data_IF_621868582072
#
_entry.id   IF_621868582072
#
_cell.length_a   1.000
_cell.length_b   1.000
_cell.length_c   1.000
_cell.angle_alpha   90.00
_cell.angle_beta   90.00
_cell.angle_gamma   90.00
#
_symmetry.space_group_name_H-M   'P 1'
#
loop_
_entity.id
_entity.type
_entity.pdbx_description
1 polymer ?
#
# COMPACT_ATOMS: atom_id res chain seq x y z
N UNK A 1 68.20 -17.36 -39.35
CA UNK A 1 68.06 -16.29 -38.66
C UNK A 1 66.40 -15.66 -38.80
N UNK A 2 65.65 -15.67 -37.12
CA UNK A 2 64.37 -15.09 -37.64
C UNK A 2 64.25 -15.19 -35.90
N UNK A 3 63.74 -13.23 -35.19
CA UNK A 3 64.10 -13.41 -33.88
C UNK A 3 63.10 -13.77 -33.44
N UNK A 4 63.07 -14.23 -31.66
CA UNK A 4 62.40 -14.61 -30.53
C UNK A 4 61.58 -13.16 -29.96
N UNK A 5 60.34 -13.38 -30.43
CA UNK A 5 59.50 -11.90 -29.62
C UNK A 5 59.23 -12.19 -28.04
N UNK A 6 59.51 -11.89 -27.61
CA UNK A 6 59.44 -12.53 -25.71
C UNK A 6 58.12 -11.62 -25.44
N UNK A 7 57.33 -12.40 -25.53
CA UNK A 7 55.79 -11.42 -24.65
C UNK A 7 55.91 -11.80 -23.22
N UNK A 8 56.49 -10.29 -22.74
CA UNK A 8 55.88 -10.13 -21.15
C UNK A 8 54.78 -9.86 -21.09
N UNK A 9 53.77 -10.75 -20.00
CA UNK A 9 52.66 -10.51 -19.82
C UNK A 9 52.56 -10.17 -17.94
N UNK A 10 52.09 -8.64 -18.26
CA UNK A 10 51.86 -7.90 -17.60
C UNK A 10 50.37 -8.29 -16.32
N UNK A 11 50.56 -8.70 -15.08
CA UNK A 11 49.29 -8.98 -14.52
C UNK A 11 48.87 -7.78 -14.19
N UNK A 12 47.71 -7.01 -15.03
CA UNK A 12 46.85 -6.07 -14.36
C UNK A 12 45.91 -6.61 -13.70
N UNK A 13 46.03 -5.88 -12.07
CA UNK A 13 45.30 -5.66 -10.76
C UNK A 13 44.17 -5.51 -10.74
N UNK A 14 42.66 -5.64 -10.87
CA UNK A 14 42.02 -4.97 -11.00
C UNK A 14 41.56 -4.82 -9.56
N UNK A 15 41.87 -3.91 -9.32
CA UNK A 15 41.20 -3.10 -8.51
C UNK A 15 40.03 -3.46 -8.03
N UNK A 16 39.45 -4.31 -7.70
CA UNK A 16 37.96 -4.52 -7.40
C UNK A 16 37.09 -3.12 -6.48
N UNK A 17 37.48 -1.80 -6.25
CA UNK A 17 36.70 -1.65 -5.80
C UNK A 17 35.20 -1.51 -5.24
N UNK A 18 35.03 -2.67 -4.02
CA UNK A 18 33.81 -2.83 -3.46
C UNK A 18 32.95 -1.40 -2.59
N UNK A 19 32.42 -0.92 -3.89
CA UNK A 19 31.27 0.63 -3.20
C UNK A 19 30.76 -0.46 -2.50
N UNK A 20 30.43 -0.48 -1.03
CA UNK A 20 29.92 -0.75 -0.50
C UNK A 20 28.38 -0.05 -0.57
N UNK A 21 27.15 -0.72 -1.43
CA UNK A 21 25.93 -0.13 -1.48
C UNK A 21 25.54 -0.17 0.11
N UNK A 22 25.18 1.39 0.18
CA UNK A 22 24.90 1.10 1.87
C UNK A 22 23.25 0.82 1.51
N UNK A 23 22.87 -0.65 2.39
CA UNK A 23 21.71 -0.49 2.00
C UNK A 23 20.93 0.14 2.97
N UNK A 24 20.01 0.54 2.65
CA UNK A 24 18.93 1.66 3.14
C UNK A 24 18.20 0.89 4.41
N UNK A 25 18.68 1.46 5.78
CA UNK A 25 18.17 0.66 6.67
C UNK A 25 16.66 1.15 7.05
N UNK A 26 15.95 -0.09 7.08
CA UNK A 26 14.83 0.07 6.83
C UNK A 26 14.12 1.00 8.21
N UNK A 27 13.60 1.84 8.14
CA UNK A 27 12.45 2.30 9.47
C UNK A 27 12.32 1.20 10.16
N UNK A 28 12.38 1.17 11.55
CA UNK A 28 11.91 0.13 12.11
C UNK A 28 10.16 0.75 12.81
N UNK A 29 9.45 0.59 11.48
CA UNK A 29 8.00 0.93 11.65
C UNK A 29 6.73 -0.31 12.00
N UNK A 30 6.29 -0.05 13.01
CA UNK A 30 5.46 -1.26 13.29
C UNK A 30 4.11 -0.81 13.41
N UNK A 31 2.86 -0.97 13.03
CA UNK A 31 1.28 -1.01 13.07
C UNK A 31 1.14 -1.28 14.66
N UNK A 32 -0.22 -1.39 14.93
CA UNK A 32 -0.39 -2.12 16.29
C UNK A 32 -1.90 -2.53 15.83
N UNK A 33 -2.76 -3.14 16.22
CA UNK A 33 -3.68 -3.71 16.23
C UNK A 33 -4.97 -3.41 17.55
N UNK A 34 -5.23 -2.04 16.89
CA UNK A 34 -6.20 -1.40 17.97
C UNK A 34 -7.87 -1.19 18.13
N UNK A 35 -8.01 -2.25 17.45
CA UNK A 35 -9.62 -3.19 17.20
C UNK A 35 -9.63 -4.12 16.04
N UNK A 36 -10.24 -5.23 16.77
CA UNK A 36 -10.39 -6.31 15.68
C UNK A 36 -12.12 -7.29 16.78
N UNK A 37 -12.68 -7.83 15.63
CA UNK A 37 -13.94 -9.04 15.69
C UNK A 37 -13.63 -10.09 14.66
N UNK A 38 -14.41 -11.39 15.91
CA UNK A 38 -14.19 -12.38 14.76
C UNK A 38 -13.09 -13.02 14.59
N UNK A 39 -12.41 -14.28 13.92
CA UNK A 39 -11.61 -14.67 13.28
C UNK A 39 -10.90 -13.98 12.64
N UNK A 40 -9.13 -13.46 13.25
CA UNK A 40 -8.23 -12.81 12.86
C UNK A 40 -6.85 -13.39 13.06
N UNK A 41 -6.34 -13.65 12.21
CA UNK A 41 -4.55 -14.27 12.14
C UNK A 41 -3.54 -12.96 11.40
N UNK A 42 -2.56 -12.96 12.68
CA UNK A 42 -1.11 -12.38 12.68
C UNK A 42 0.18 -13.24 12.00
N UNK A 43 0.48 -13.05 10.50
CA UNK A 43 1.36 -14.53 10.00
C UNK A 43 0.93 -15.73 10.69
N UNK A 44 -0.57 -16.03 10.01
CA UNK A 44 -1.31 -17.10 10.46
C UNK A 44 -1.12 -18.02 12.05
N UNK A 45 -1.03 -16.87 12.70
CA UNK A 45 -1.54 -17.15 13.91
C UNK A 45 -2.36 -16.32 14.80
N UNK A 46 -3.22 -16.73 15.54
CA UNK A 46 -4.47 -16.23 16.02
C UNK A 46 -3.76 -15.07 16.47
N UNK A 47 -4.59 -13.72 16.77
CA UNK A 47 -4.46 -12.59 17.06
C UNK A 47 -4.76 -11.54 18.67
N UNK A 48 -4.85 -10.50 19.00
CA UNK A 48 -5.43 -9.74 19.70
C UNK A 48 -5.09 -8.51 19.57
N UNK A 49 -6.09 -7.81 20.53
CA UNK A 49 -5.79 -5.80 20.32
C UNK A 49 -4.35 -5.67 20.94
N UNK A 50 -3.81 -4.83 20.55
CA UNK A 50 -2.51 -4.49 21.09
C UNK A 50 -0.89 -5.54 20.74
N UNK A 51 -1.45 -6.54 19.49
CA UNK A 51 -0.16 -7.71 18.97
C UNK A 51 0.51 -6.43 18.43
N UNK A 52 1.55 -6.41 17.90
CA UNK A 52 2.30 -5.57 17.13
C UNK A 52 2.37 -6.03 15.78
N UNK A 53 2.07 -5.27 14.71
CA UNK A 53 1.85 -5.60 13.28
C UNK A 53 3.53 -5.21 12.89
N UNK A 54 4.23 -6.33 12.52
CA UNK A 54 5.73 -6.14 12.24
C UNK A 54 5.98 -5.98 10.55
N UNK A 55 6.77 -5.49 10.18
CA UNK A 55 7.14 -5.31 8.84
C UNK A 55 6.57 -6.68 7.92
N UNK A 56 6.56 -6.87 6.29
CA UNK A 56 5.79 -8.15 5.62
C UNK A 56 4.95 -9.13 6.30
N UNK A 57 4.28 -8.34 7.11
CA UNK A 57 3.06 -9.17 7.77
C UNK A 57 1.93 -9.13 7.11
N UNK A 58 1.37 -10.63 6.98
CA UNK A 58 0.19 -11.07 6.76
C UNK A 58 -1.22 -10.98 7.81
N UNK A 59 -2.22 -10.58 7.71
CA UNK A 59 -3.37 -10.18 8.11
C UNK A 59 -4.44 -11.14 7.42
N UNK A 60 -4.82 -11.74 8.07
CA UNK A 60 -6.30 -12.65 7.26
C UNK A 60 -7.63 -12.48 8.03
N UNK A 61 -8.52 -12.16 7.75
CA UNK A 61 -10.00 -12.33 8.75
C UNK A 61 -10.95 -13.22 7.80
N UNK A 62 -11.46 -14.18 8.68
CA UNK A 62 -12.74 -15.20 8.47
C UNK A 62 -13.87 -14.49 7.69
N UNK A 63 -15.12 -14.92 7.85
CA UNK A 63 -16.47 -14.35 7.36
C UNK A 63 -17.41 -13.18 8.25
N UNK A 64 -16.45 -13.29 9.99
CA UNK A 64 -17.22 -12.92 10.64
C UNK A 64 -16.40 -11.99 11.66
N UNK A 65 -15.05 -11.70 10.67
CA UNK A 65 -13.74 -10.99 11.07
C UNK A 65 -13.65 -9.56 10.35
N UNK A 66 -13.09 -8.48 11.44
CA UNK A 66 -12.72 -7.09 10.89
C UNK A 66 -11.29 -7.05 11.88
N UNK A 67 -10.18 -6.07 11.18
CA UNK A 67 -9.30 -5.76 11.88
C UNK A 67 -8.60 -4.30 11.74
N UNK A 68 -8.40 -3.15 12.81
CA UNK A 68 -8.32 -2.44 12.52
C UNK A 68 -6.18 -1.84 13.16
N UNK A 69 -5.61 -1.55 12.00
CA UNK A 69 -4.20 -1.72 12.05
C UNK A 69 -4.19 -0.07 12.30
N UNK A 70 -3.61 0.69 13.48
CA UNK A 70 -2.90 1.59 13.30
C UNK A 70 -1.77 1.90 13.08
N UNK A 71 -0.77 2.95 12.39
CA UNK A 71 0.56 2.94 12.32
C UNK A 71 0.90 4.44 12.18
N UNK A 72 2.42 4.65 12.77
CA UNK A 72 2.48 6.06 12.92
C UNK A 72 1.43 7.09 13.18
N UNK A 73 0.92 7.03 14.33
CA UNK A 73 -0.17 7.32 15.05
C UNK A 73 -1.24 8.09 14.59
N UNK A 74 -0.99 8.40 13.34
CA UNK A 74 -2.36 9.10 12.17
C UNK A 74 -2.66 8.17 11.14
N UNK A 75 -1.84 7.64 11.24
CA UNK A 75 -2.61 6.30 9.99
C UNK A 75 -3.48 5.20 10.68
N UNK A 76 -4.57 4.79 9.50
CA UNK A 76 -4.96 3.25 9.89
C UNK A 76 -5.97 2.58 8.98
N UNK A 77 -5.69 1.27 8.66
CA UNK A 77 -6.17 0.54 7.69
C UNK A 77 -7.25 -0.67 8.60
N UNK A 78 -8.60 -0.28 8.20
CA UNK A 78 -9.50 -1.73 8.62
C UNK A 78 -9.38 -2.41 7.30
N UNK A 79 -9.04 -3.65 7.74
CA UNK A 79 -9.57 -5.22 6.74
C UNK A 79 -10.87 -5.22 7.22
N UNK A 80 -11.71 -5.75 5.68
CA UNK A 80 -13.12 -6.33 6.40
C UNK A 80 -12.44 -7.85 6.66
N UNK A 81 -14.56 -8.36 6.59
CA UNK A 81 -14.46 -10.09 6.58
C UNK A 81 -13.75 -10.69 4.97
N UNK A 82 -13.70 -12.07 4.99
CA UNK A 82 -12.87 -12.92 3.99
C UNK A 82 -11.81 -12.12 3.19
N UNK A 83 -10.79 -11.35 4.25
CA UNK A 83 -10.23 -10.33 3.20
C UNK A 83 -8.44 -11.48 3.50
N UNK A 84 -7.77 -10.85 2.61
CA UNK A 84 -6.23 -11.01 2.86
C UNK A 84 -5.51 -9.66 2.74
N UNK A 85 -4.64 -9.27 3.65
CA UNK A 85 -3.76 -8.15 3.36
C UNK A 85 -2.20 -8.47 3.43
N UNK A 86 -1.08 -7.75 2.97
CA UNK A 86 0.30 -7.95 3.28
C UNK A 86 0.37 -6.08 3.62
N UNK A 87 1.35 -5.86 4.50
CA UNK A 87 2.00 -4.90 5.01
C UNK A 87 3.24 -4.79 4.46
N UNK A 88 3.79 -3.94 4.04
CA UNK A 88 5.02 -3.75 4.22
C UNK A 88 5.66 -2.39 4.12
N UNK A 89 6.08 -1.95 5.41
CA UNK A 89 6.52 -0.68 5.77
C UNK A 89 7.71 -0.12 5.21
N UNK A 90 8.75 -1.39 5.00
CA UNK A 90 10.00 -1.49 4.24
C UNK A 90 9.91 -0.96 3.03
N UNK A 91 8.81 -1.41 1.84
CA UNK A 91 8.52 -0.92 0.88
C UNK A 91 7.50 -0.09 0.63
N UNK A 92 6.60 0.35 1.91
CA UNK A 92 5.83 1.68 1.68
C UNK A 92 4.77 1.34 0.76
N UNK A 93 4.20 -0.44 1.13
CA UNK A 93 3.52 -0.86 0.41
C UNK A 93 2.45 -1.45 1.18
N UNK A 94 0.65 -1.47 0.93
CA UNK A 94 0.09 -2.74 1.12
C UNK A 94 -0.68 -3.46 0.12
N UNK A 95 -1.03 -4.81 0.10
CA UNK A 95 -1.01 -5.60 -0.80
C UNK A 95 -2.27 -6.00 -0.61
N UNK A 96 -3.55 -5.67 -1.11
CA UNK A 96 -4.96 -6.44 -1.23
C UNK A 96 -5.32 -7.78 -1.79
N UNK A 97 -4.36 -9.02 -1.07
CA UNK A 97 -4.78 -10.20 -1.79
C UNK A 97 -6.21 -10.91 -2.36
N UNK A 98 -6.98 -10.43 -1.40
CA UNK A 98 -8.23 -10.77 -1.08
C UNK A 98 -9.34 -9.81 -0.47
N UNK A 99 -10.23 -9.36 -0.95
CA UNK A 99 -11.39 -9.21 0.08
C UNK A 99 -11.47 -7.41 0.07
N UNK A 100 -11.60 -6.68 1.04
CA UNK A 100 -11.38 -5.38 0.89
C UNK A 100 -10.70 -5.08 2.29
N UNK A 101 -10.50 -3.40 2.22
CA UNK A 101 -9.69 -2.92 3.05
C UNK A 101 -9.99 -1.15 3.17
N UNK A 102 -10.17 -0.79 4.46
CA UNK A 102 -10.96 1.10 4.22
C UNK A 102 -9.70 1.74 4.80
N UNK A 103 -9.00 2.80 4.78
CA UNK A 103 -7.78 3.41 4.95
C UNK A 103 -7.95 4.97 5.18
N UNK A 104 -7.69 5.51 6.56
CA UNK A 104 -7.17 6.97 6.85
C UNK A 104 -6.46 7.13 6.84
N UNK A 105 -5.32 7.89 5.90
CA UNK A 105 -3.96 8.26 6.03
C UNK A 105 -3.76 9.78 6.09
N UNK A 106 -3.11 9.99 7.01
CA UNK A 106 -2.73 11.53 7.50
C UNK A 106 -0.94 11.81 7.67
N UNK A 107 -0.34 10.44 7.61
CA UNK A 107 0.93 10.85 7.50
C UNK A 107 2.18 9.79 7.33
N UNK A 108 2.17 10.20 6.13
CA UNK A 108 2.90 8.73 5.46
C UNK A 108 4.76 9.54 5.09
N UNK A 109 4.56 10.15 5.55
CA UNK A 109 6.04 11.15 6.05
C UNK A 109 7.41 9.77 6.13
N UNK A 110 7.36 9.35 6.79
CA UNK A 110 8.52 7.94 7.92
C UNK A 110 8.53 7.34 6.90
N UNK A 111 7.29 6.74 5.77
CA UNK A 111 7.91 5.92 5.11
C UNK A 111 8.28 6.71 3.26
N UNK A 112 8.28 7.37 3.16
CA UNK A 112 8.49 8.53 2.24
C UNK A 112 10.20 9.05 2.38
N UNK A 113 10.92 8.68 2.09
CA UNK A 113 12.62 9.00 2.67
C UNK A 113 12.86 9.52 1.46
N UNK A 114 12.61 9.05 0.19
CA UNK A 114 12.74 9.98 -1.50
C UNK A 114 11.95 10.40 -1.56
N UNK A 115 12.17 11.59 -2.72
CA UNK A 115 10.96 12.16 -3.52
C UNK A 115 10.65 10.85 -4.86
N UNK A 116 11.03 9.96 -4.50
CA UNK A 116 10.89 8.81 -5.73
C UNK A 116 10.08 7.44 -4.77
N UNK A 117 9.97 7.77 -3.49
CA UNK A 117 9.52 6.89 -2.88
C UNK A 117 7.81 7.26 -3.07
N UNK A 118 6.86 6.42 -2.95
CA UNK A 118 5.90 6.47 -2.91
C UNK A 118 4.72 5.49 -1.91
N UNK A 119 3.73 5.67 -1.01
CA UNK A 119 2.94 4.54 -0.50
C UNK A 119 2.27 3.79 -1.39
N UNK A 120 2.06 2.95 -1.84
CA UNK A 120 1.33 2.23 -2.57
C UNK A 120 0.27 0.82 -2.15
N UNK A 121 -0.91 1.43 -2.73
CA UNK A 121 -1.93 0.15 -2.41
C UNK A 121 -1.96 -0.89 -3.66
N UNK A 122 -1.87 -1.45 -3.76
CA UNK A 122 -1.98 -2.92 -4.65
C UNK A 122 -2.78 -3.73 -4.62
N UNK A 123 -3.94 -3.90 -5.68
CA UNK A 123 -4.84 -4.79 -5.13
C UNK A 123 -5.50 -5.46 -6.58
N UNK A 124 -4.43 -6.93 -7.01
CA UNK A 124 -4.48 -7.51 -8.53
C UNK A 124 -4.21 -7.03 -9.59
N UNK A 125 -5.07 -5.92 -9.63
CA UNK A 125 -5.34 -5.57 -10.72
C UNK A 125 -4.95 -4.06 -11.21
N UNK A 126 -4.52 -3.44 -10.31
CA UNK A 126 -3.84 -1.98 -9.93
C UNK A 126 -3.35 -1.96 -8.75
N UNK A 127 -2.26 -0.73 -8.97
CA UNK A 127 -1.43 -0.02 -8.18
C UNK A 127 -2.04 1.36 -8.00
N UNK A 128 -2.23 1.66 -6.96
CA UNK A 128 -2.23 2.93 -6.48
C UNK A 128 -1.12 3.47 -5.35
N UNK A 129 -0.92 4.83 -6.44
CA UNK A 129 -0.18 5.57 -5.40
C UNK A 129 -0.83 6.62 -4.66
N UNK A 130 -0.22 6.67 -3.22
CA UNK A 130 -1.48 7.37 -2.14
C UNK A 130 -0.24 8.65 -2.19
N UNK A 131 -1.39 9.58 -1.63
CA UNK A 131 -0.53 11.21 -1.12
C UNK A 131 -1.26 11.94 -0.85
N UNK A 132 -1.99 11.65 0.78
CA UNK A 132 -2.61 11.41 1.52
C UNK A 132 -4.21 12.02 1.35
N UNK A 133 -4.73 10.18 1.88
CA UNK A 133 -5.98 9.77 1.69
C UNK A 133 -6.65 8.81 2.30
N UNK A 134 -7.78 9.34 2.19
CA UNK A 134 -8.96 8.56 2.76
C UNK A 134 -9.66 7.48 1.54
N UNK A 135 -9.63 6.36 1.77
CA UNK A 135 -9.98 5.62 0.21
C UNK A 135 -10.55 4.23 0.76
N UNK A 136 -11.37 3.81 0.15
CA UNK A 136 -12.18 2.14 0.05
C UNK A 136 -11.35 1.41 -0.92
N UNK A 137 -10.96 0.07 -0.76
CA UNK A 137 -10.56 -0.37 -2.04
C UNK A 137 -11.31 -2.04 -1.93
N UNK A 138 -11.91 -2.78 -3.26
CA UNK A 138 -12.33 -4.05 -3.10
C UNK A 138 -11.79 -5.16 -3.74
N UNK A 139 -11.18 -5.94 -4.25
CA UNK A 139 -11.14 -6.59 -5.11
C UNK A 139 -12.51 -7.26 -5.15
N UNK A 140 -13.22 -7.31 -6.29
CA UNK A 140 -14.49 -7.56 -6.54
C UNK A 140 -14.26 -8.98 -7.05
N UNK A 141 -13.31 -9.62 -7.64
CA UNK A 141 -13.16 -11.02 -8.47
C UNK A 141 -11.49 -10.82 -8.60
N UNK A 142 -10.97 -11.95 -9.40
CA UNK A 142 -9.68 -12.01 -10.05
C UNK A 142 -9.07 -10.77 -10.75
N UNK A 143 -9.84 -9.67 -11.45
CA UNK A 143 -9.76 -9.44 -12.69
C UNK A 143 -10.04 -7.66 -12.46
N UNK A 144 -11.01 -7.75 -11.31
CA UNK A 144 -11.97 -6.15 -11.30
C UNK A 144 -11.70 -6.16 -9.32
N UNK A 145 -10.97 -4.79 -9.62
CA UNK A 145 -11.11 -4.18 -8.20
C UNK A 145 -11.58 -2.98 -8.26
N UNK A 146 -12.53 -2.47 -7.06
CA UNK A 146 -13.44 -1.20 -7.10
C UNK A 146 -12.28 -0.22 -6.42
N UNK A 147 -12.33 0.56 -6.17
CA UNK A 147 -11.73 1.74 -5.75
C UNK A 147 -12.74 2.88 -5.17
N UNK A 148 -12.93 3.57 -4.06
CA UNK A 148 -13.26 4.77 -3.59
C UNK A 148 -12.38 5.20 -3.25
N UNK A 149 -12.03 6.90 -3.72
CA UNK A 149 -11.24 7.79 -3.69
C UNK A 149 -12.43 8.66 -2.56
N UNK A 150 -12.25 8.19 -0.76
CA UNK A 150 -13.16 9.11 -0.14
C UNK A 150 -12.68 10.36 -0.30
N UNK A 151 -11.67 10.84 0.09
CA UNK A 151 -10.97 12.25 -0.29
C UNK A 151 -9.46 12.00 0.05
N UNK A 152 -9.20 12.97 -1.07
CA UNK A 152 -7.23 13.04 -1.62
C UNK A 152 -6.88 13.14 -3.04
N UNK A 153 -5.91 12.62 -3.11
CA UNK A 153 -5.78 12.39 -4.26
C UNK A 153 -4.63 10.90 -4.37
N UNK A 154 -4.61 10.56 -5.66
CA UNK A 154 -4.19 8.94 -6.13
C UNK A 154 -4.12 8.98 -6.95
N UNK A 155 -2.78 8.13 -7.70
CA UNK A 155 -2.00 8.27 -8.55
C UNK A 155 -2.03 6.49 -9.15
N UNK A 156 -3.48 6.42 -10.38
CA UNK A 156 -3.35 4.76 -10.51
C UNK A 156 -2.51 4.08 -11.72
N UNK A 157 -1.72 3.45 -11.24
CA UNK A 157 -0.74 2.54 -12.59
C UNK A 157 -0.84 1.19 -12.51
N UNK A 158 -0.49 0.46 -13.79
CA UNK A 158 -0.61 -0.49 -13.83
C UNK A 158 1.36 -1.02 -13.70
N UNK A 159 1.10 -2.01 -13.31
CA UNK A 159 2.71 -2.89 -12.83
C UNK A 159 3.73 -2.88 -13.71
N UNK A 160 3.51 -1.68 -14.96
CA UNK A 160 4.24 -2.02 -16.23
C UNK A 160 4.17 -0.40 -16.46
N UNK A 161 3.69 0.51 -15.36
CA UNK A 161 3.59 1.98 -16.43
C UNK A 161 3.21 2.04 -17.56
N UNK A 162 2.52 0.99 -18.25
CA UNK A 162 1.22 1.43 -19.74
C UNK A 162 0.36 2.24 -19.70
N UNK A 163 -0.36 1.84 -18.48
CA UNK A 163 -1.29 2.99 -17.90
C UNK A 163 -1.38 3.59 -16.70
N UNK A 164 -1.42 5.01 -16.99
CA UNK A 164 -1.70 5.90 -15.80
C UNK A 164 -2.66 6.88 -15.86
N UNK A 165 -3.18 7.12 -14.42
CA UNK A 165 -4.89 8.08 -14.41
C UNK A 165 -4.83 9.13 -13.25
N UNK A 166 -4.44 10.32 -12.87
CA UNK A 166 -4.71 10.94 -11.74
C UNK A 166 -6.26 10.71 -11.41
N UNK A 167 -6.63 10.68 -9.75
CA UNK A 167 -7.73 10.96 -9.39
C UNK A 167 -7.55 11.68 -8.11
N UNK A 168 -8.61 13.07 -8.02
CA UNK A 168 -8.80 13.85 -6.90
C UNK A 168 -10.01 14.33 -7.03
N UNK A 169 -10.17 13.84 -5.22
CA UNK A 169 -12.12 13.99 -4.98
C UNK A 169 -11.93 14.60 -3.47
N UNK A 170 -13.09 15.46 -3.18
CA UNK A 170 -12.97 16.27 -1.97
C UNK A 170 -14.11 15.13 -1.01
N UNK A 171 -14.96 14.53 -2.30
CA UNK A 171 -15.82 13.44 -1.40
C UNK A 171 -16.44 12.29 -2.58
N UNK A 172 -15.96 10.99 -2.60
CA UNK A 172 -16.53 9.68 -2.69
C UNK A 172 -16.47 9.75 -4.63
N UNK A 173 -15.29 9.84 -4.97
CA UNK A 173 -14.80 8.75 -6.51
C UNK A 173 -14.44 7.59 -6.83
N UNK A 174 -15.63 6.85 -6.86
CA UNK A 174 -15.66 5.71 -7.08
C UNK A 174 -15.18 4.89 -8.69
N UNK A 175 -14.67 3.98 -8.55
CA UNK A 175 -14.21 3.74 -9.85
C UNK A 175 -13.74 2.17 -10.13
N UNK A 176 -14.20 1.86 -10.80
CA UNK A 176 -14.32 0.20 -11.62
C UNK A 176 -13.07 -0.31 -11.78
N UNK A 177 -11.93 -1.01 -11.46
CA UNK A 177 -10.44 -1.19 -12.66
C UNK A 177 -10.35 -2.49 -12.94
N UNK A 178 -10.62 -2.67 -14.06
CA UNK A 178 -10.50 -4.40 -14.33
C UNK A 178 -9.34 -4.48 -15.16
N UNK A 179 -8.93 -5.54 -14.88
CA UNK A 179 -7.68 -6.00 -16.39
C UNK A 179 -8.26 -6.95 -17.53
N UNK A 180 -7.96 -6.67 -18.55
CA UNK A 180 -8.18 -7.06 -19.39
C UNK A 180 -7.35 -7.31 -20.69
N UNK A 181 -6.78 -8.23 -21.14
CA UNK A 181 -5.74 -8.71 -21.93
C UNK A 181 -4.54 -8.23 -21.88
N UNK A 182 -4.13 -7.26 -20.17
CA UNK A 182 -2.81 -7.11 -20.06
C UNK A 182 -3.16 -5.45 -20.30
N UNK A 183 -4.53 -4.91 -20.08
CA UNK A 183 -4.53 -3.47 -20.00
C UNK A 183 -5.23 -3.09 -19.33
N UNK A 184 -5.82 -2.12 -18.75
CA UNK A 184 -6.45 -1.30 -17.34
C UNK A 184 -7.64 -0.66 -18.34
N UNK A 185 -8.79 -1.47 -17.79
CA UNK A 185 -9.89 -0.40 -18.05
C UNK A 185 -10.54 0.57 -16.79
N UNK A 186 -10.93 1.33 -16.63
CA UNK A 186 -11.35 2.17 -15.61
C UNK A 186 -12.48 2.86 -15.97
N UNK A 187 -13.89 2.50 -15.08
CA UNK A 187 -14.69 3.07 -15.29
C UNK A 187 -15.30 3.86 -13.64
N UNK A 188 -16.08 4.65 -14.47
CA UNK A 188 -16.72 5.14 -13.01
C UNK A 188 -17.43 3.88 -12.38
N UNK A 189 -18.02 4.31 -10.93
CA UNK A 189 -18.48 3.57 -10.08
C UNK A 189 -19.38 4.42 -9.24
N UNK A 190 -20.78 4.13 -9.18
CA UNK A 190 -21.28 4.29 -7.79
C UNK A 190 -20.80 4.25 -6.56
N UNK A 191 -20.78 5.04 -5.16
CA UNK A 191 -20.50 4.29 -3.68
C UNK A 191 -21.01 3.50 -3.50
N UNK A 192 -20.42 2.06 -3.08
CA UNK A 192 -21.15 0.76 -2.88
C UNK A 192 -20.62 0.22 -1.50
N UNK A 193 -20.08 0.52 -0.83
CA UNK A 193 -19.44 -0.36 -0.08
C UNK A 193 -19.14 0.00 1.32
N UNK A 194 -19.35 1.41 1.63
CA UNK A 194 -19.13 2.05 2.75
C UNK A 194 -19.97 3.92 2.67
N UNK A 195 -19.92 4.19 3.41
CA UNK A 195 -20.87 5.51 3.66
C UNK A 195 -19.81 6.28 4.39
N UNK A 196 -20.34 7.78 4.18
CA UNK A 196 -19.30 9.08 5.28
C UNK A 196 -19.10 8.41 6.62
N UNK A 197 -20.30 8.00 7.53
CA UNK A 197 -19.75 7.28 8.99
C UNK A 197 -18.99 6.37 8.88
N UNK A 198 -18.97 5.94 7.93
CA UNK A 198 -17.91 4.55 8.22
C UNK A 198 -16.44 5.01 8.01
N UNK A 199 -16.07 6.18 7.24
CA UNK A 199 -14.86 6.72 7.19
C UNK A 199 -14.65 8.01 8.44
N UNK A 200 -15.79 8.59 8.71
CA UNK A 200 -15.91 9.23 9.91
C UNK A 200 -15.24 8.29 11.52
N UNK A 201 -16.23 7.16 11.27
CA UNK A 201 -16.14 6.66 12.51
C UNK A 201 -14.37 6.39 12.42
N UNK A 202 -13.70 5.57 11.63
CA UNK A 202 -12.35 5.18 11.33
C UNK A 202 -11.75 6.43 11.44
N UNK A 203 -11.91 7.54 10.67
CA UNK A 203 -10.95 8.34 11.28
C UNK A 203 -10.86 8.83 12.66
N UNK A 204 -12.11 8.58 13.37
CA UNK A 204 -12.05 8.96 14.58
C UNK A 204 -11.45 8.12 15.52
N UNK A 205 -10.98 6.74 15.25
CA UNK A 205 -10.15 6.16 15.78
C UNK A 205 -8.73 6.84 16.20
N UNK A 206 -8.37 7.48 14.99
CA UNK A 206 -6.78 7.95 15.13
C UNK A 206 -7.11 9.63 15.33
N UNK A 207 -8.35 9.59 16.20
CA UNK A 207 -7.75 11.17 16.82
C UNK A 207 -8.60 12.25 15.58
N UNK A 208 -9.10 11.59 14.54
CA UNK A 208 -8.92 12.60 13.06
C UNK A 208 -10.97 12.49 12.54
N UNK A 209 -10.61 13.82 11.60
CA UNK A 209 -11.95 13.41 11.25
C UNK A 209 -11.71 14.01 9.66
N UNK A 210 -12.81 13.52 8.48
CA UNK A 210 -12.91 13.55 7.33
C UNK A 210 -13.43 15.27 7.07
N UNK A 211 -12.22 15.82 6.26
CA UNK A 211 -12.90 17.05 5.75
C UNK A 211 -13.28 17.06 4.58
N UNK A 212 -14.66 16.72 3.86
CA UNK A 212 -15.56 16.68 2.92
C UNK A 212 -15.57 18.02 2.21
N UNK A 213 -14.77 19.11 2.35
CA UNK A 213 -14.76 20.46 1.69
C UNK A 213 -13.75 20.83 0.68
N UNK A 214 -12.58 19.93 1.43
CA UNK A 214 -11.56 20.31 1.25
C UNK A 214 -10.35 18.95 0.92
N UNK A 215 -9.79 19.05 -0.20
CA UNK A 215 -8.51 17.58 -0.46
C UNK A 215 -7.57 17.30 0.41
N UNK A 216 -7.83 16.19 0.84
CA UNK A 216 -6.58 16.13 1.76
C UNK A 216 -5.14 15.57 1.03
N UNK A 217 -3.98 16.32 1.92
CA UNK A 217 -3.00 15.71 1.26
C UNK A 217 -1.90 15.63 2.63
N UNK A 218 -1.12 14.59 2.42
CA UNK A 218 -0.03 14.63 3.55
C UNK A 218 0.49 16.25 3.46
N UNK A 219 0.98 16.77 5.03
CA UNK A 219 1.76 17.71 5.24
C UNK A 219 3.14 17.42 6.12
#
# INVERSE_FOLDING_TARGET
MKPKLLLILIPFLLLLSCTKQTEKSAPDIKGEIVNMEGDVTLAGKSTKIGDPVSDESVIQTGADGYCEIQFLDSNIIRVFEDSIIRISFSNSTVSLDRGAAAAVLRNLSSLIQTMDDVFTIKSGTVVAGIRGTSFYVKREDADTSYFCLCNGKIHLSDGNDQFSKDLESTHHLAVRISEKNRQLEVSNAPMLYHSDKDMEDLAGVIGQKMDWNAVESYH
#
